data_IF_261842608938
#
_entry.id   IF_261842608938
#
_cell.length_a   1.000
_cell.length_b   1.000
_cell.length_c   1.000
_cell.angle_alpha   90.00
_cell.angle_beta   90.00
_cell.angle_gamma   90.00
#
_symmetry.space_group_name_H-M   'P 1'
#
loop_
_entity.id
_entity.type
_entity.pdbx_description
1 polymer ?
2 non-polymer ?
3 water ?
#
# COMPACT_ATOMS: atom_id res chain seq x y z
N UNK A 3 -10.86 8.33 29.80
CA UNK A 3 -11.45 8.78 28.49
C UNK A 3 -10.80 8.13 27.21
N UNK A 4 -11.49 8.30 26.09
CA UNK A 4 -11.16 7.58 24.85
C UNK A 4 -10.06 8.29 24.03
N UNK A 5 -9.29 7.48 23.31
CA UNK A 5 -8.38 7.95 22.29
C UNK A 5 -9.17 7.80 20.99
N UNK A 6 -9.25 8.89 20.21
CA UNK A 6 -10.10 8.90 19.00
C UNK A 6 -9.26 8.75 17.73
N UNK A 7 -9.66 7.85 16.84
CA UNK A 7 -8.92 7.56 15.63
C UNK A 7 -9.93 7.61 14.51
N UNK A 8 -9.64 8.45 13.49
CA UNK A 8 -10.58 8.58 12.37
C UNK A 8 -9.94 7.97 11.17
N UNK A 9 -10.66 7.07 10.50
CA UNK A 9 -10.10 6.32 9.37
C UNK A 9 -11.01 6.61 8.19
N UNK A 10 -10.41 7.04 7.09
CA UNK A 10 -11.17 7.17 5.90
C UNK A 10 -10.56 6.21 4.89
N UNK A 11 -11.37 5.26 4.42
CA UNK A 11 -10.96 4.29 3.42
C UNK A 11 -12.08 4.08 2.40
N UNK A 12 -11.77 3.41 1.29
CA UNK A 12 -12.79 3.28 0.25
C UNK A 12 -13.50 1.96 0.48
N UNK A 13 -14.77 1.98 0.81
CA UNK A 13 -15.48 0.70 0.90
C UNK A 13 -16.51 0.53 -0.19
N UNK A 14 -16.62 1.49 -1.11
CA UNK A 14 -17.55 1.33 -2.22
C UNK A 14 -16.81 1.52 -3.53
N UNK A 15 -17.34 0.95 -4.61
CA UNK A 15 -16.72 1.09 -5.92
C UNK A 15 -15.48 0.23 -6.00
N UNK A 16 -14.75 0.33 -7.12
CA UNK A 16 -13.78 -0.77 -7.33
C UNK A 16 -12.51 -0.69 -6.45
N UNK A 17 -12.24 0.49 -5.89
CA UNK A 17 -11.13 0.64 -4.95
C UNK A 17 -11.42 0.02 -3.56
N UNK A 18 -12.63 -0.51 -3.41
CA UNK A 18 -13.03 -1.23 -2.17
C UNK A 18 -12.26 -2.57 -2.04
N UNK A 19 -11.73 -3.04 -3.15
CA UNK A 19 -10.79 -4.16 -3.15
C UNK A 19 -9.60 -3.86 -2.21
N UNK A 20 -9.23 -2.58 -2.04
CA UNK A 20 -8.14 -2.22 -1.13
C UNK A 20 -8.69 -1.84 0.22
N UNK A 21 -9.72 -0.99 0.29
CA UNK A 21 -10.26 -0.48 1.55
C UNK A 21 -11.09 -1.46 2.39
N UNK A 22 -11.84 -2.36 1.73
CA UNK A 22 -12.64 -3.37 2.46
C UNK A 22 -11.77 -4.29 3.40
N UNK A 23 -10.65 -4.86 2.88
CA UNK A 23 -9.75 -5.55 3.84
C UNK A 23 -9.10 -4.66 4.91
N UNK A 24 -8.76 -3.41 4.56
CA UNK A 24 -8.17 -2.51 5.55
C UNK A 24 -9.25 -2.35 6.63
N UNK A 25 -10.49 -2.16 6.22
CA UNK A 25 -11.59 -2.03 7.17
C UNK A 25 -11.85 -3.34 7.91
N UNK A 26 -11.98 -4.44 7.20
CA UNK A 26 -12.10 -5.77 7.87
C UNK A 26 -11.03 -6.07 8.94
N UNK A 27 -9.82 -5.60 8.72
CA UNK A 27 -8.72 -5.97 9.60
C UNK A 27 -8.80 -5.27 10.97
N UNK A 28 -9.62 -4.22 11.05
CA UNK A 28 -9.84 -3.51 12.30
C UNK A 28 -10.46 -4.40 13.41
N UNK A 29 -11.14 -5.46 13.02
CA UNK A 29 -11.59 -6.43 13.99
C UNK A 29 -10.47 -7.01 14.90
N UNK A 30 -9.25 -7.05 14.38
CA UNK A 30 -8.14 -7.75 15.03
C UNK A 30 -7.05 -6.83 15.62
N UNK A 31 -7.29 -5.52 15.72
CA UNK A 31 -6.22 -4.66 16.22
C UNK A 31 -6.53 -4.33 17.66
N UNK A 32 -5.64 -3.60 18.34
CA UNK A 32 -5.86 -3.30 19.78
C UNK A 32 -7.14 -2.53 19.99
N UNK A 33 -7.75 -2.75 21.16
CA UNK A 33 -9.04 -2.18 21.52
C UNK A 33 -8.89 -1.04 22.48
N UNK A 34 -7.76 -1.01 23.15
CA UNK A 34 -7.46 0.06 24.09
C UNK A 34 -5.99 0.15 24.08
N UNK A 35 -5.49 1.32 24.46
CA UNK A 35 -4.07 1.52 24.76
C UNK A 35 -3.90 2.32 26.07
N UNK A 36 -2.94 1.90 26.90
CA UNK A 36 -2.67 2.53 28.20
C UNK A 36 -3.94 2.66 29.01
N UNK A 37 -4.82 1.66 28.91
CA UNK A 37 -6.09 1.65 29.63
C UNK A 37 -7.13 2.61 29.08
N UNK A 38 -6.82 3.30 27.97
CA UNK A 38 -7.86 4.10 27.32
C UNK A 38 -8.51 3.32 26.17
N UNK A 39 -9.85 3.21 26.15
CA UNK A 39 -10.56 2.63 25.02
C UNK A 39 -10.26 3.39 23.70
N UNK A 40 -10.22 2.64 22.60
CA UNK A 40 -10.11 3.23 21.26
C UNK A 40 -11.48 3.48 20.68
N UNK A 41 -11.72 4.73 20.29
CA UNK A 41 -12.93 5.05 19.58
C UNK A 41 -12.51 5.22 18.10
N UNK A 42 -12.95 4.28 17.27
CA UNK A 42 -12.46 4.17 15.94
C UNK A 42 -13.63 4.48 15.03
N UNK A 43 -13.53 5.58 14.31
CA UNK A 43 -14.59 6.00 13.41
C UNK A 43 -14.11 5.75 12.03
N UNK A 44 -14.89 5.02 11.23
CA UNK A 44 -14.46 4.68 9.90
C UNK A 44 -15.47 5.25 8.93
N UNK A 45 -15.01 5.99 7.93
CA UNK A 45 -15.97 6.49 6.96
C UNK A 45 -15.50 6.16 5.54
N UNK A 46 -16.45 5.72 4.71
CA UNK A 46 -16.19 5.50 3.27
C UNK A 46 -15.90 6.86 2.63
N UNK A 47 -14.94 6.89 1.72
CA UNK A 47 -14.69 8.05 0.89
C UNK A 47 -14.88 7.76 -0.59
N UNK A 48 -15.33 6.53 -0.91
CA UNK A 48 -15.55 6.11 -2.31
C UNK A 48 -14.31 6.26 -3.19
N UNK A 49 -13.15 6.42 -2.59
CA UNK A 49 -11.95 6.61 -3.40
C UNK A 49 -11.78 8.06 -3.88
N UNK A 50 -12.64 8.96 -3.42
CA UNK A 50 -12.71 10.32 -4.02
C UNK A 50 -11.97 11.35 -3.16
N UNK A 51 -10.98 12.08 -3.75
CA UNK A 51 -10.24 13.05 -2.92
C UNK A 51 -11.17 14.07 -2.20
N UNK A 52 -12.18 14.59 -2.87
CA UNK A 52 -13.18 15.47 -2.22
C UNK A 52 -13.82 14.81 -0.98
N UNK A 53 -14.32 13.57 -1.08
CA UNK A 53 -14.86 12.88 0.10
C UNK A 53 -13.84 12.59 1.22
N UNK A 54 -12.61 12.22 0.85
CA UNK A 54 -11.59 11.95 1.85
C UNK A 54 -11.28 13.22 2.61
N UNK A 55 -11.25 14.35 1.89
CA UNK A 55 -10.95 15.64 2.51
C UNK A 55 -12.03 15.98 3.52
N UNK A 56 -13.27 15.87 3.10
CA UNK A 56 -14.39 16.11 4.02
C UNK A 56 -14.41 15.23 5.25
N UNK A 57 -14.17 13.92 5.11
CA UNK A 57 -14.10 13.02 6.25
C UNK A 57 -12.99 13.44 7.16
N UNK A 58 -11.83 13.76 6.58
CA UNK A 58 -10.66 14.17 7.39
C UNK A 58 -10.88 15.46 8.18
N UNK A 59 -11.54 16.43 7.54
CA UNK A 59 -11.87 17.68 8.18
C UNK A 59 -12.83 17.48 9.34
N UNK A 60 -13.81 16.59 9.16
CA UNK A 60 -14.71 16.22 10.21
C UNK A 60 -14.00 15.54 11.37
N UNK A 61 -13.18 14.54 11.07
CA UNK A 61 -12.39 13.84 12.12
C UNK A 61 -11.57 14.79 13.00
N UNK A 62 -10.88 15.72 12.32
CA UNK A 62 -9.89 16.56 12.91
C UNK A 62 -10.51 17.71 13.72
N UNK A 63 -11.62 18.27 13.21
CA UNK A 63 -12.18 19.45 13.82
C UNK A 63 -13.39 19.13 14.71
N UNK A 64 -14.23 18.15 14.34
CA UNK A 64 -15.44 17.86 15.08
C UNK A 64 -15.29 16.67 16.00
N UNK A 65 -14.68 15.59 15.55
CA UNK A 65 -14.41 14.55 16.54
C UNK A 65 -13.11 14.70 17.30
N UNK A 66 -12.32 15.70 16.98
CA UNK A 66 -11.09 15.94 17.72
C UNK A 66 -10.19 14.70 17.77
N UNK A 67 -10.01 14.08 16.59
CA UNK A 67 -9.23 12.86 16.46
C UNK A 67 -7.82 13.14 16.91
N UNK A 68 -7.26 12.16 17.62
CA UNK A 68 -5.84 12.12 18.00
C UNK A 68 -4.90 11.65 16.84
N UNK A 69 -5.45 10.85 15.93
CA UNK A 69 -4.73 10.25 14.82
C UNK A 69 -5.75 10.03 13.73
N UNK A 70 -5.37 10.32 12.49
CA UNK A 70 -6.22 9.90 11.39
C UNK A 70 -5.43 8.96 10.49
N UNK A 71 -6.16 8.16 9.72
CA UNK A 71 -5.54 7.24 8.76
C UNK A 71 -6.39 7.19 7.53
N UNK A 72 -5.70 6.85 6.46
CA UNK A 72 -6.29 6.68 5.12
C UNK A 72 -5.33 7.19 4.05
N UNK A 73 -5.77 7.13 2.79
CA UNK A 73 -6.97 6.44 2.42
C UNK A 73 -6.55 5.06 1.82
N UNK A 74 -7.36 4.50 0.93
CA UNK A 74 -7.03 3.23 0.29
C UNK A 74 -6.20 3.34 -0.99
N UNK A 75 -6.24 4.50 -1.66
CA UNK A 75 -5.53 4.75 -2.92
C UNK A 75 -4.84 6.13 -2.85
N UNK A 76 -3.87 6.34 -3.70
CA UNK A 76 -2.99 7.52 -3.59
C UNK A 76 -3.68 8.91 -3.60
N UNK A 77 -4.55 9.21 -4.61
CA UNK A 77 -5.07 10.60 -4.60
C UNK A 77 -5.88 10.98 -3.34
N UNK A 78 -6.84 10.13 -2.89
CA UNK A 78 -7.43 10.51 -1.61
C UNK A 78 -6.44 10.57 -0.46
N UNK A 79 -5.35 9.81 -0.55
CA UNK A 79 -4.35 9.80 0.51
C UNK A 79 -3.55 11.11 0.59
N UNK A 80 -3.23 11.67 -0.55
CA UNK A 80 -2.64 12.98 -0.64
C UNK A 80 -3.56 14.02 0.02
N UNK A 81 -4.84 13.93 -0.28
CA UNK A 81 -5.83 14.81 0.27
C UNK A 81 -5.82 14.72 1.80
N UNK A 82 -5.91 13.52 2.37
CA UNK A 82 -5.95 13.35 3.84
C UNK A 82 -4.67 13.92 4.43
N UNK A 83 -3.53 13.62 3.80
CA UNK A 83 -2.24 14.13 4.24
C UNK A 83 -2.26 15.67 4.31
N UNK A 84 -2.76 16.32 3.26
CA UNK A 84 -2.88 17.79 3.28
C UNK A 84 -3.74 18.30 4.45
N UNK A 85 -4.90 17.68 4.72
CA UNK A 85 -5.71 18.08 5.88
C UNK A 85 -4.92 17.91 7.16
N UNK A 86 -4.28 16.76 7.28
CA UNK A 86 -3.52 16.45 8.47
C UNK A 86 -2.39 17.39 8.71
N UNK A 87 -1.68 17.82 7.66
CA UNK A 87 -0.54 18.72 7.90
C UNK A 87 -0.97 20.17 8.19
N UNK A 88 -2.20 20.50 7.84
CA UNK A 88 -2.73 21.79 8.13
C UNK A 88 -3.39 21.87 9.50
N UNK A 89 -4.13 20.81 9.86
CA UNK A 89 -4.80 20.75 11.15
C UNK A 89 -3.84 20.37 12.27
N UNK A 90 -2.71 19.79 11.89
CA UNK A 90 -1.68 19.41 12.85
C UNK A 90 -2.03 18.11 13.59
N UNK A 91 -2.40 17.10 12.78
CA UNK A 91 -2.85 15.80 13.31
C UNK A 91 -2.06 14.62 12.76
N UNK A 92 -1.53 13.75 13.64
CA UNK A 92 -0.79 12.59 13.14
C UNK A 92 -1.63 11.79 12.14
N UNK A 93 -0.97 11.47 11.03
CA UNK A 93 -1.64 10.77 9.91
C UNK A 93 -0.84 9.56 9.44
N UNK A 94 -1.48 8.39 9.49
CA UNK A 94 -0.88 7.17 8.93
C UNK A 94 -1.54 6.87 7.60
N UNK A 95 -0.79 7.08 6.53
CA UNK A 95 -1.26 6.75 5.16
C UNK A 95 -1.36 5.25 4.92
N UNK A 96 -2.44 4.82 4.30
CA UNK A 96 -2.62 3.41 3.97
C UNK A 96 -2.37 3.14 2.50
N UNK A 97 -1.83 4.12 1.79
CA UNK A 97 -1.43 3.92 0.38
C UNK A 97 -0.17 4.72 0.09
N UNK A 98 0.66 4.33 -0.90
CA UNK A 98 1.83 5.21 -1.11
C UNK A 98 1.43 6.65 -1.41
N UNK A 99 2.27 7.61 -1.07
CA UNK A 99 2.05 8.96 -1.60
C UNK A 99 3.36 9.66 -1.80
N UNK A 100 3.43 10.63 -2.72
CA UNK A 100 4.63 11.45 -2.74
C UNK A 100 4.74 12.31 -1.45
N UNK A 101 5.84 12.14 -0.75
CA UNK A 101 6.08 12.94 0.45
C UNK A 101 6.74 14.25 0.07
N UNK A 102 6.02 15.36 0.11
CA UNK A 102 6.65 16.68 -0.04
C UNK A 102 6.87 17.31 1.36
N UNK A 103 7.70 18.37 1.48
CA UNK A 103 7.86 19.06 2.76
C UNK A 103 6.48 19.48 3.41
N UNK A 104 5.51 19.81 2.57
CA UNK A 104 4.16 20.07 3.05
C UNK A 104 3.51 18.92 3.77
N UNK A 105 3.99 17.73 3.53
CA UNK A 105 3.29 16.51 3.99
C UNK A 105 4.05 15.75 5.06
N UNK A 106 5.35 16.04 5.14
CA UNK A 106 6.34 15.25 5.87
C UNK A 106 6.23 15.34 7.39
N UNK A 107 5.76 16.47 7.90
CA UNK A 107 5.73 16.64 9.34
C UNK A 107 4.72 15.76 10.05
N UNK A 108 3.49 15.69 9.53
CA UNK A 108 2.39 15.02 10.23
C UNK A 108 2.05 13.64 9.65
N UNK A 109 2.52 13.32 8.46
CA UNK A 109 2.15 12.02 7.86
C UNK A 109 3.26 11.00 7.89
N UNK A 110 2.93 9.74 8.21
CA UNK A 110 3.80 8.59 7.90
C UNK A 110 3.08 7.61 6.98
N UNK A 111 3.83 6.73 6.34
CA UNK A 111 3.22 5.87 5.38
C UNK A 111 3.51 4.41 5.71
N UNK A 112 2.49 3.55 5.62
CA UNK A 112 2.60 2.11 5.93
C UNK A 112 3.11 1.29 4.71
N UNK A 113 2.58 1.56 3.51
CA UNK A 113 3.01 0.81 2.32
C UNK A 113 4.47 0.94 2.05
N UNK A 114 5.06 -0.09 1.48
CA UNK A 114 6.47 0.02 1.09
C UNK A 114 6.59 1.15 0.07
N UNK A 115 7.73 1.87 0.11
CA UNK A 115 8.04 2.88 -0.88
C UNK A 115 8.20 2.24 -2.28
N UNK A 116 7.64 2.87 -3.32
CA UNK A 116 7.80 2.35 -4.70
C UNK A 116 9.21 1.87 -5.12
N UNK A 117 10.27 2.64 -4.82
CA UNK A 117 11.59 2.16 -5.23
C UNK A 117 12.09 0.87 -4.57
N UNK A 118 11.63 0.58 -3.35
CA UNK A 118 11.99 -0.67 -2.73
C UNK A 118 11.30 -1.80 -3.47
N UNK A 119 10.06 -1.58 -3.88
CA UNK A 119 9.31 -2.62 -4.62
C UNK A 119 9.82 -2.77 -6.04
N UNK A 120 10.19 -1.66 -6.66
CA UNK A 120 10.73 -1.70 -8.00
C UNK A 120 12.02 -2.47 -8.04
N UNK A 121 12.88 -2.30 -7.03
CA UNK A 121 14.19 -2.98 -7.03
C UNK A 121 14.06 -4.51 -7.21
N UNK A 122 13.14 -5.11 -6.47
CA UNK A 122 12.93 -6.54 -6.53
C UNK A 122 12.45 -6.91 -7.98
N UNK A 123 11.53 -6.11 -8.52
CA UNK A 123 11.12 -6.28 -9.91
C UNK A 123 12.31 -6.22 -10.91
N UNK A 124 13.15 -5.20 -10.78
CA UNK A 124 14.20 -4.94 -11.78
C UNK A 124 15.34 -5.94 -11.67
N UNK A 125 15.61 -6.37 -10.44
CA UNK A 125 16.59 -7.43 -10.20
C UNK A 125 16.17 -8.74 -10.87
N UNK A 126 14.88 -9.07 -10.80
CA UNK A 126 14.40 -10.26 -11.45
C UNK A 126 14.54 -10.09 -12.99
N UNK A 127 14.22 -8.88 -13.49
CA UNK A 127 14.42 -8.54 -14.89
C UNK A 127 15.88 -8.82 -15.33
N UNK A 128 16.85 -8.15 -14.70
CA UNK A 128 18.29 -8.34 -15.02
C UNK A 128 18.72 -9.82 -15.01
N UNK A 129 18.23 -10.60 -14.06
CA UNK A 129 18.72 -11.95 -13.86
C UNK A 129 18.19 -12.83 -15.00
N UNK A 130 17.18 -12.33 -15.68
CA UNK A 130 16.52 -13.06 -16.71
C UNK A 130 16.83 -12.45 -18.06
N UNK A 131 17.89 -11.68 -18.09
CA UNK A 131 18.31 -10.94 -19.27
C UNK A 131 17.26 -10.11 -20.01
N UNK A 132 16.32 -9.51 -19.29
CA UNK A 132 15.35 -8.63 -19.88
C UNK A 132 16.00 -7.29 -20.11
N UNK A 133 15.83 -6.69 -21.26
CA UNK A 133 16.36 -5.34 -21.53
C UNK A 133 15.25 -4.34 -21.91
N UNK A 134 14.38 -4.71 -22.84
CA UNK A 134 13.37 -3.75 -23.21
C UNK A 134 12.14 -3.91 -22.34
N UNK A 135 11.61 -2.78 -21.87
CA UNK A 135 10.46 -2.73 -20.97
C UNK A 135 9.49 -1.66 -21.46
N UNK A 136 8.20 -1.95 -21.41
CA UNK A 136 7.23 -0.90 -21.66
C UNK A 136 6.38 -0.67 -20.41
N UNK A 137 5.78 0.50 -20.31
CA UNK A 137 5.01 0.81 -19.13
C UNK A 137 3.57 1.09 -19.50
N UNK A 138 2.61 0.57 -18.73
CA UNK A 138 1.23 1.07 -18.78
C UNK A 138 0.78 1.31 -17.36
N UNK A 139 0.34 2.54 -17.03
CA UNK A 139 0.05 2.86 -15.64
C UNK A 139 -1.04 3.92 -15.57
N UNK A 140 -1.48 4.23 -14.35
CA UNK A 140 -2.52 5.23 -14.16
C UNK A 140 -2.00 6.58 -14.58
N UNK A 141 -2.87 7.36 -15.18
CA UNK A 141 -2.52 8.77 -15.38
C UNK A 141 -2.88 9.58 -14.14
N UNK A 142 -2.37 9.18 -12.98
CA UNK A 142 -2.43 9.98 -11.74
C UNK A 142 -1.13 9.83 -10.97
N UNK A 143 -1.11 10.25 -9.71
CA UNK A 143 0.17 10.31 -9.00
C UNK A 143 0.77 8.94 -8.65
N UNK A 144 -0.06 7.90 -8.63
CA UNK A 144 0.47 6.54 -8.39
C UNK A 144 1.14 6.02 -9.66
N UNK A 145 0.50 6.27 -10.81
CA UNK A 145 1.12 5.98 -12.10
C UNK A 145 2.45 6.73 -12.30
N UNK A 146 2.49 8.03 -11.99
CA UNK A 146 3.74 8.77 -12.06
C UNK A 146 4.86 8.19 -11.20
N UNK A 147 4.57 7.89 -9.92
CA UNK A 147 5.58 7.35 -9.02
C UNK A 147 6.25 6.11 -9.63
N UNK A 148 5.43 5.22 -10.14
CA UNK A 148 5.94 3.97 -10.67
C UNK A 148 6.70 4.23 -11.98
N UNK A 149 6.14 5.10 -12.84
CA UNK A 149 6.89 5.53 -14.04
C UNK A 149 8.17 6.25 -13.65
N UNK A 150 8.11 7.22 -12.72
CA UNK A 150 9.38 7.90 -12.30
C UNK A 150 10.43 6.91 -11.84
N UNK A 151 9.99 5.89 -11.12
CA UNK A 151 10.93 4.91 -10.64
C UNK A 151 11.47 3.98 -11.74
N UNK A 152 10.63 3.60 -12.70
CA UNK A 152 11.13 2.77 -13.83
C UNK A 152 12.19 3.56 -14.63
N UNK A 153 11.89 4.83 -14.90
CA UNK A 153 12.80 5.76 -15.59
C UNK A 153 14.13 5.94 -14.87
N UNK A 154 14.07 5.94 -13.55
CA UNK A 154 15.22 6.29 -12.74
C UNK A 154 15.97 5.06 -12.23
N UNK A 155 15.38 4.25 -11.35
CA UNK A 155 16.06 3.03 -10.90
C UNK A 155 16.15 1.96 -12.00
N UNK A 156 15.05 1.84 -12.73
CA UNK A 156 14.95 0.88 -13.83
C UNK A 156 16.02 1.06 -14.90
N UNK A 157 16.22 2.30 -15.36
CA UNK A 157 17.27 2.57 -16.36
C UNK A 157 18.64 2.44 -15.72
N UNK A 158 18.71 2.75 -14.42
CA UNK A 158 19.93 2.54 -13.68
C UNK A 158 20.29 1.06 -13.54
N UNK A 159 19.31 0.16 -13.74
CA UNK A 159 19.56 -1.31 -13.73
C UNK A 159 19.87 -1.87 -15.14
N UNK A 160 20.04 -1.00 -16.14
CA UNK A 160 20.37 -1.46 -17.49
C UNK A 160 19.16 -1.81 -18.35
N UNK A 161 17.97 -1.34 -17.98
CA UNK A 161 16.79 -1.50 -18.82
C UNK A 161 16.56 -0.27 -19.69
N UNK A 162 16.01 -0.48 -20.90
CA UNK A 162 15.64 0.60 -21.78
C UNK A 162 14.13 0.68 -21.89
N UNK A 163 13.55 1.82 -21.54
CA UNK A 163 12.10 1.99 -21.63
C UNK A 163 11.75 2.35 -23.04
N UNK A 164 10.91 1.55 -23.69
CA UNK A 164 10.64 1.72 -25.11
C UNK A 164 9.29 2.35 -25.40
N UNK A 165 8.39 2.33 -24.42
CA UNK A 165 7.03 2.80 -24.58
C UNK A 165 6.45 3.12 -23.21
N UNK A 166 5.65 4.19 -23.17
CA UNK A 166 4.96 4.67 -21.97
C UNK A 166 3.53 4.95 -22.43
N UNK A 167 2.57 4.39 -21.71
CA UNK A 167 1.16 4.58 -21.98
C UNK A 167 0.44 4.72 -20.63
N UNK A 168 -0.71 5.37 -20.64
CA UNK A 168 -1.42 5.64 -19.42
C UNK A 168 -2.89 5.42 -19.66
N UNK A 169 -3.61 5.17 -18.58
CA UNK A 169 -5.05 5.03 -18.67
C UNK A 169 -5.63 5.55 -17.37
N UNK A 170 -6.90 5.92 -17.37
CA UNK A 170 -7.54 6.34 -16.13
C UNK A 170 -8.08 5.13 -15.38
N UNK A 171 -8.02 5.22 -14.05
CA UNK A 171 -8.50 4.21 -13.15
C UNK A 171 -9.79 3.50 -13.56
N UNK A 172 -10.89 4.27 -13.85
CA UNK A 172 -12.17 3.64 -14.25
C UNK A 172 -12.25 3.13 -15.71
N UNK A 173 -11.21 3.34 -16.53
CA UNK A 173 -11.28 2.88 -17.95
C UNK A 173 -11.62 1.41 -18.08
N UNK A 174 -12.47 1.07 -19.06
CA UNK A 174 -12.79 -0.31 -19.28
C UNK A 174 -12.06 -0.91 -20.47
N UNK A 175 -11.49 -0.08 -21.37
CA UNK A 175 -10.54 -0.63 -22.33
C UNK A 175 -9.17 0.03 -22.20
N UNK A 176 -8.14 -0.71 -22.55
CA UNK A 176 -6.83 -0.12 -22.84
C UNK A 176 -6.35 -0.60 -24.19
N UNK A 177 -7.34 -0.76 -25.08
CA UNK A 177 -7.11 -1.37 -26.40
C UNK A 177 -6.06 -0.61 -27.19
N UNK A 178 -6.22 0.70 -27.29
CA UNK A 178 -5.36 1.52 -28.11
C UNK A 178 -3.97 1.52 -27.54
N UNK A 179 -3.88 1.65 -26.20
CA UNK A 179 -2.57 1.65 -25.52
C UNK A 179 -1.90 0.31 -25.64
N UNK A 180 -2.67 -0.77 -25.60
CA UNK A 180 -2.02 -2.10 -25.61
C UNK A 180 -1.47 -2.43 -26.98
N UNK A 181 -2.14 -1.92 -28.01
CA UNK A 181 -1.64 -2.09 -29.36
C UNK A 181 -0.33 -1.36 -29.60
N UNK A 182 -0.15 -0.19 -29.01
CA UNK A 182 1.15 0.48 -29.04
C UNK A 182 2.23 -0.29 -28.25
N UNK A 183 1.85 -0.88 -27.13
CA UNK A 183 2.83 -1.63 -26.37
C UNK A 183 3.25 -2.87 -27.14
N UNK A 184 2.27 -3.62 -27.67
CA UNK A 184 2.55 -4.87 -28.37
C UNK A 184 3.45 -4.65 -29.60
N UNK A 185 3.09 -3.62 -30.40
CA UNK A 185 3.90 -3.14 -31.53
C UNK A 185 5.37 -2.89 -31.19
N UNK A 186 5.64 -2.14 -30.12
CA UNK A 186 7.02 -1.94 -29.68
C UNK A 186 7.68 -3.25 -29.21
N UNK A 187 6.88 -4.33 -29.07
CA UNK A 187 7.36 -5.69 -28.63
C UNK A 187 8.46 -5.76 -27.55
N UNK A 188 8.24 -5.10 -26.40
CA UNK A 188 9.32 -5.09 -25.38
C UNK A 188 9.49 -6.47 -24.72
N UNK A 189 10.67 -6.77 -24.16
CA UNK A 189 10.87 -8.03 -23.39
C UNK A 189 9.95 -8.15 -22.18
N UNK A 190 9.56 -7.02 -21.61
CA UNK A 190 8.73 -7.01 -20.40
C UNK A 190 7.83 -5.79 -20.43
N UNK A 191 6.67 -5.92 -19.81
CA UNK A 191 5.87 -4.77 -19.44
C UNK A 191 5.63 -4.64 -17.90
N UNK A 192 5.86 -3.45 -17.39
CA UNK A 192 5.42 -3.10 -16.09
C UNK A 192 4.05 -2.39 -16.10
N UNK A 193 3.18 -2.90 -15.23
CA UNK A 193 1.85 -2.33 -15.08
C UNK A 193 1.78 -1.54 -13.75
N UNK A 194 1.65 -0.22 -13.84
CA UNK A 194 1.57 0.62 -12.68
C UNK A 194 0.12 0.85 -12.31
N UNK A 195 -0.49 -0.13 -11.64
CA UNK A 195 -1.90 -0.01 -11.31
C UNK A 195 -2.20 -0.85 -10.02
N UNK A 196 -3.47 -1.16 -9.76
CA UNK A 196 -3.80 -1.75 -8.48
C UNK A 196 -5.19 -2.41 -8.51
N UNK A 197 -5.46 -3.23 -7.48
CA UNK A 197 -6.65 -4.10 -7.35
C UNK A 197 -7.26 -4.55 -8.68
N UNK A 198 -8.56 -4.30 -8.81
CA UNK A 198 -9.39 -4.53 -10.00
C UNK A 198 -8.80 -4.06 -11.32
N UNK A 199 -8.41 -2.80 -11.38
CA UNK A 199 -7.88 -2.22 -12.61
C UNK A 199 -6.54 -2.81 -13.05
N UNK A 200 -5.75 -3.36 -12.11
CA UNK A 200 -4.48 -4.03 -12.46
C UNK A 200 -4.65 -5.24 -13.42
N UNK A 201 -5.83 -5.86 -13.37
CA UNK A 201 -6.20 -7.02 -14.19
C UNK A 201 -6.63 -6.65 -15.64
N UNK A 202 -7.04 -5.40 -15.83
CA UNK A 202 -7.32 -4.89 -17.16
C UNK A 202 -6.12 -4.98 -18.12
N UNK A 203 -4.99 -4.33 -17.78
CA UNK A 203 -3.85 -4.51 -18.67
C UNK A 203 -3.39 -5.97 -18.81
N UNK A 204 -3.43 -6.74 -17.69
CA UNK A 204 -3.13 -8.17 -17.66
C UNK A 204 -3.88 -8.93 -18.77
N UNK A 205 -5.22 -8.93 -18.72
CA UNK A 205 -6.05 -9.59 -19.74
C UNK A 205 -5.89 -8.98 -21.12
N UNK A 206 -5.93 -7.65 -21.22
CA UNK A 206 -5.80 -7.04 -22.54
C UNK A 206 -4.50 -7.38 -23.27
N UNK A 207 -3.38 -7.33 -22.55
CA UNK A 207 -2.08 -7.74 -23.10
C UNK A 207 -2.14 -9.18 -23.67
N UNK A 208 -2.60 -10.13 -22.87
CA UNK A 208 -2.59 -11.53 -23.33
C UNK A 208 -3.54 -11.78 -24.53
N UNK A 209 -4.75 -11.23 -24.45
CA UNK A 209 -5.75 -11.29 -25.52
C UNK A 209 -5.31 -10.72 -26.88
N UNK A 210 -4.37 -9.79 -26.85
CA UNK A 210 -3.76 -9.20 -28.05
C UNK A 210 -2.35 -9.76 -28.31
N UNK A 211 -2.11 -10.98 -27.82
CA UNK A 211 -0.94 -11.75 -28.22
C UNK A 211 0.40 -11.26 -27.68
N UNK A 212 0.38 -10.43 -26.64
CA UNK A 212 1.65 -10.06 -26.00
C UNK A 212 2.26 -11.34 -25.44
N UNK A 213 3.54 -11.50 -25.71
CA UNK A 213 4.30 -12.74 -25.47
C UNK A 213 5.33 -12.64 -24.34
N UNK A 214 5.62 -11.40 -23.92
CA UNK A 214 6.64 -11.18 -22.94
C UNK A 214 6.24 -11.37 -21.48
N UNK A 215 7.16 -11.01 -20.61
CA UNK A 215 6.88 -11.03 -19.18
C UNK A 215 5.97 -9.87 -18.77
N UNK A 216 5.05 -10.09 -17.84
CA UNK A 216 4.31 -8.97 -17.27
C UNK A 216 4.57 -8.86 -15.74
N UNK A 217 4.96 -7.67 -15.31
CA UNK A 217 5.26 -7.39 -13.93
C UNK A 217 4.16 -6.50 -13.38
N UNK A 218 3.79 -6.74 -12.11
CA UNK A 218 2.77 -5.97 -11.38
C UNK A 218 3.28 -5.42 -10.03
N UNK A 219 2.68 -4.34 -9.58
CA UNK A 219 3.13 -3.68 -8.36
C UNK A 219 2.39 -4.29 -7.15
N UNK A 220 2.90 -3.98 -5.95
CA UNK A 220 2.24 -4.34 -4.69
C UNK A 220 0.83 -3.80 -4.55
N UNK A 221 0.39 -2.97 -5.50
CA UNK A 221 -0.97 -2.46 -5.51
C UNK A 221 -1.92 -3.53 -5.98
N UNK A 222 -1.34 -4.58 -6.57
CA UNK A 222 -2.13 -5.66 -7.20
C UNK A 222 -2.25 -6.90 -6.30
N UNK A 223 -1.61 -6.87 -5.10
CA UNK A 223 -1.41 -8.09 -4.28
C UNK A 223 -2.57 -8.52 -3.39
N UNK A 224 -3.63 -8.98 -4.03
CA UNK A 224 -4.76 -9.66 -3.33
C UNK A 224 -5.45 -10.59 -4.32
N UNK A 225 -6.43 -11.38 -3.85
CA UNK A 225 -7.03 -12.39 -4.70
C UNK A 225 -7.84 -11.79 -5.84
N UNK A 226 -8.36 -10.59 -5.64
CA UNK A 226 -9.20 -9.91 -6.61
C UNK A 226 -8.54 -9.87 -7.99
N UNK A 227 -7.21 -9.67 -8.02
CA UNK A 227 -6.49 -9.65 -9.28
C UNK A 227 -6.56 -11.02 -10.01
N UNK A 228 -6.40 -12.08 -9.25
CA UNK A 228 -6.33 -13.43 -9.80
C UNK A 228 -7.70 -13.78 -10.29
N UNK A 229 -8.71 -13.42 -9.48
CA UNK A 229 -10.11 -13.64 -9.79
C UNK A 229 -10.51 -12.98 -11.07
N UNK A 230 -9.97 -11.81 -11.32
CA UNK A 230 -10.38 -11.08 -12.48
C UNK A 230 -9.52 -11.46 -13.71
N UNK A 231 -8.21 -11.53 -13.55
CA UNK A 231 -7.36 -11.80 -14.69
C UNK A 231 -7.41 -13.28 -15.12
N UNK A 232 -7.94 -14.17 -14.29
CA UNK A 232 -8.02 -15.59 -14.65
C UNK A 232 -6.70 -16.17 -15.19
N UNK A 233 -6.78 -16.93 -16.28
CA UNK A 233 -5.59 -17.56 -16.87
C UNK A 233 -4.55 -16.50 -17.30
N UNK A 234 -5.02 -15.31 -17.67
CA UNK A 234 -4.04 -14.26 -18.00
C UNK A 234 -3.06 -13.96 -16.84
N UNK A 235 -3.41 -14.30 -15.62
CA UNK A 235 -2.55 -14.07 -14.45
C UNK A 235 -1.29 -14.94 -14.40
N UNK A 236 -1.37 -16.12 -15.03
CA UNK A 236 -0.31 -17.13 -14.95
C UNK A 236 1.06 -16.55 -15.32
N UNK A 237 2.05 -16.87 -14.50
CA UNK A 237 3.43 -16.42 -14.74
C UNK A 237 3.70 -14.93 -14.51
N UNK A 238 2.68 -14.16 -14.09
CA UNK A 238 2.92 -12.76 -13.68
C UNK A 238 4.00 -12.69 -12.57
N UNK A 239 4.78 -11.61 -12.56
CA UNK A 239 5.66 -11.33 -11.44
C UNK A 239 5.14 -10.10 -10.74
N UNK A 240 4.94 -10.25 -9.43
CA UNK A 240 4.32 -9.22 -8.63
C UNK A 240 5.10 -8.92 -7.35
N UNK A 241 5.38 -7.62 -7.15
CA UNK A 241 6.00 -7.14 -5.92
C UNK A 241 4.97 -7.25 -4.80
N UNK A 242 5.42 -7.66 -3.62
CA UNK A 242 4.52 -7.83 -2.49
C UNK A 242 5.20 -7.56 -1.14
N UNK A 243 4.40 -7.19 -0.14
CA UNK A 243 4.88 -7.19 1.26
C UNK A 243 5.04 -8.63 1.76
N UNK A 244 5.83 -8.86 2.82
CA UNK A 244 6.02 -10.27 3.23
C UNK A 244 4.78 -10.88 3.90
N UNK A 245 3.77 -10.05 4.23
CA UNK A 245 2.51 -10.59 4.79
C UNK A 245 1.83 -11.59 3.83
N UNK A 246 2.18 -11.54 2.54
CA UNK A 246 1.55 -12.46 1.62
C UNK A 246 2.09 -13.89 1.85
N UNK A 247 3.27 -13.99 2.46
CA UNK A 247 3.84 -15.31 2.72
C UNK A 247 4.62 -15.42 4.03
N UNK A 248 3.96 -15.25 5.18
CA UNK A 248 4.72 -15.43 6.46
C UNK A 248 5.22 -16.87 6.65
N UNK A 249 4.47 -17.85 6.16
CA UNK A 249 4.86 -19.29 6.23
C UNK A 249 6.22 -19.58 5.68
N UNK A 250 6.62 -18.85 4.65
CA UNK A 250 7.92 -19.04 4.10
C UNK A 250 9.02 -18.16 4.62
N UNK A 251 8.73 -17.33 5.63
CA UNK A 251 9.79 -16.54 6.26
C UNK A 251 10.53 -17.42 7.25
N UNK A 252 11.80 -17.11 7.46
CA UNK A 252 12.56 -17.73 8.51
C UNK A 252 11.99 -17.35 9.91
N UNK A 253 12.13 -18.24 10.90
CA UNK A 253 11.62 -18.00 12.26
C UNK A 253 12.23 -16.78 12.99
N UNK A 254 13.48 -16.45 12.68
CA UNK A 254 14.06 -15.20 13.18
C UNK A 254 13.49 -13.86 12.56
N UNK A 255 12.74 -13.94 11.45
CA UNK A 255 12.18 -12.75 10.83
C UNK A 255 11.20 -12.07 11.80
N UNK A 256 11.45 -10.79 12.13
CA UNK A 256 10.56 -10.03 13.01
C UNK A 256 9.13 -9.88 12.49
N UNK A 257 8.96 -10.03 11.19
CA UNK A 257 7.67 -9.88 10.58
C UNK A 257 6.82 -11.16 10.64
N UNK A 258 7.45 -12.27 11.03
CA UNK A 258 6.79 -13.58 10.89
C UNK A 258 5.53 -13.74 11.74
N UNK A 259 5.69 -13.56 13.04
CA UNK A 259 4.64 -13.79 13.98
C UNK A 259 3.49 -12.80 13.78
N UNK A 260 3.79 -11.48 13.58
CA UNK A 260 2.58 -10.66 13.39
C UNK A 260 1.90 -10.97 12.06
N UNK A 261 2.66 -11.37 11.04
CA UNK A 261 2.03 -11.75 9.76
C UNK A 261 1.11 -12.95 9.98
N UNK A 262 1.61 -13.93 10.73
CA UNK A 262 0.87 -15.15 10.99
C UNK A 262 -0.31 -14.81 11.78
N UNK A 263 -0.13 -13.92 12.74
CA UNK A 263 -1.20 -13.57 13.65
C UNK A 263 -2.30 -12.81 12.89
N UNK A 264 -1.94 -11.85 12.06
CA UNK A 264 -2.97 -11.28 11.23
C UNK A 264 -3.62 -12.31 10.30
N UNK A 265 -2.83 -13.00 9.49
CA UNK A 265 -3.41 -13.92 8.53
C UNK A 265 -4.27 -15.05 9.13
N UNK A 266 -3.83 -15.64 10.22
CA UNK A 266 -4.63 -16.67 10.82
C UNK A 266 -6.00 -16.11 11.17
N UNK A 267 -6.06 -14.98 11.89
CA UNK A 267 -7.34 -14.45 12.28
C UNK A 267 -8.15 -14.03 11.03
N UNK A 268 -7.51 -13.36 10.07
CA UNK A 268 -8.26 -12.81 8.91
C UNK A 268 -8.81 -13.98 8.05
N UNK A 269 -7.95 -14.95 7.77
CA UNK A 269 -8.36 -16.11 6.99
C UNK A 269 -9.31 -17.06 7.74
N UNK A 270 -9.19 -17.14 9.07
CA UNK A 270 -10.19 -17.84 9.89
C UNK A 270 -11.58 -17.31 9.55
N UNK A 271 -11.73 -15.99 9.45
CA UNK A 271 -13.04 -15.41 9.18
C UNK A 271 -13.44 -15.35 7.70
N UNK A 272 -12.53 -14.93 6.83
CA UNK A 272 -12.87 -14.61 5.43
C UNK A 272 -12.56 -15.69 4.40
N UNK A 273 -11.98 -16.81 4.82
CA UNK A 273 -11.82 -17.95 3.88
C UNK A 273 -10.37 -18.13 3.47
N UNK A 274 -10.02 -19.27 2.85
CA UNK A 274 -8.61 -19.50 2.49
C UNK A 274 -8.11 -18.50 1.43
N UNK A 275 -6.84 -18.08 1.54
CA UNK A 275 -6.18 -17.15 0.56
C UNK A 275 -6.82 -15.77 0.60
N UNK A 276 -7.63 -15.51 1.60
CA UNK A 276 -8.22 -14.19 1.70
C UNK A 276 -7.22 -13.13 2.19
N UNK A 277 -6.02 -13.54 2.64
CA UNK A 277 -4.99 -12.54 3.02
C UNK A 277 -4.77 -11.49 1.87
N UNK A 278 -4.23 -10.33 2.23
CA UNK A 278 -3.81 -9.32 1.25
C UNK A 278 -2.74 -8.39 1.75
N UNK A 279 -2.04 -7.77 0.81
CA UNK A 279 -1.20 -6.60 1.05
C UNK A 279 -1.96 -5.60 1.94
N UNK A 280 -3.26 -5.46 1.68
CA UNK A 280 -4.02 -4.29 2.15
C UNK A 280 -4.52 -4.38 3.57
N UNK A 281 -5.03 -5.56 3.96
CA UNK A 281 -5.44 -5.78 5.35
C UNK A 281 -4.25 -5.46 6.25
N UNK A 282 -3.06 -5.80 5.80
CA UNK A 282 -1.85 -5.69 6.66
C UNK A 282 -1.48 -4.22 6.98
N UNK A 283 -1.89 -3.29 6.11
CA UNK A 283 -1.60 -1.87 6.35
C UNK A 283 -2.35 -1.31 7.56
N UNK A 284 -3.65 -1.63 7.67
CA UNK A 284 -4.35 -1.10 8.84
C UNK A 284 -3.95 -1.81 10.12
N UNK A 285 -3.74 -3.13 10.01
CA UNK A 285 -3.18 -3.89 11.08
C UNK A 285 -1.86 -3.30 11.57
N UNK A 286 -0.96 -3.00 10.65
CA UNK A 286 0.36 -2.48 11.02
C UNK A 286 0.29 -1.10 11.61
N UNK A 287 -0.67 -0.31 11.13
CA UNK A 287 -0.85 1.07 11.63
C UNK A 287 -1.15 0.99 13.14
N UNK A 288 -2.00 0.04 13.52
CA UNK A 288 -2.31 -0.12 14.93
C UNK A 288 -1.12 -0.66 15.75
N UNK A 289 -0.29 -1.54 15.19
CA UNK A 289 0.98 -1.94 15.85
C UNK A 289 1.90 -0.72 16.12
N UNK A 290 1.93 0.25 15.19
CA UNK A 290 2.70 1.48 15.43
C UNK A 290 2.01 2.23 16.57
N UNK A 291 0.69 2.33 16.52
CA UNK A 291 -0.02 2.98 17.62
C UNK A 291 0.26 2.32 19.00
N UNK A 292 0.35 0.99 19.03
CA UNK A 292 0.64 0.31 20.27
C UNK A 292 1.97 0.70 20.86
N UNK A 293 2.94 1.05 20.00
CA UNK A 293 4.23 1.59 20.48
C UNK A 293 4.25 3.10 20.87
N UNK A 294 3.61 3.98 20.11
CA UNK A 294 3.92 5.39 20.28
C UNK A 294 2.93 6.04 21.18
N UNK A 295 1.73 5.50 21.21
CA UNK A 295 0.69 6.00 22.08
C UNK A 295 0.96 5.93 23.57
N UNK A 296 1.49 4.78 24.08
CA UNK A 296 1.84 4.80 25.51
C UNK A 296 3.02 5.75 25.77
N UNK A 297 3.85 6.00 24.77
CA UNK A 297 4.92 7.00 24.94
C UNK A 297 4.31 8.39 25.05
N UNK A 298 3.35 8.68 24.17
CA UNK A 298 2.65 9.95 24.23
C UNK A 298 1.88 10.14 25.55
N UNK A 299 1.34 9.06 26.09
CA UNK A 299 0.58 9.13 27.34
C UNK A 299 1.44 9.55 28.56
N UNK A 300 2.75 9.42 28.50
CA UNK A 300 3.62 9.93 29.55
C UNK A 300 3.46 11.45 29.76
N UNK A 301 3.32 12.22 28.69
CA UNK A 301 3.37 13.69 28.81
C UNK A 301 2.08 14.44 28.50
N UNK A 302 1.08 13.79 27.91
CA UNK A 302 -0.21 14.44 27.66
C UNK A 302 -1.40 13.49 27.72
N UNK A 303 -2.58 14.06 27.90
CA UNK A 303 -3.85 13.33 27.98
C UNK A 303 -4.52 13.35 26.62
N UNK A 304 -5.27 12.28 26.30
CA UNK A 304 -5.99 12.25 25.03
C UNK A 304 -6.99 13.40 24.78
N UNK A 305 -7.24 13.68 23.49
CA UNK A 305 -8.14 14.78 23.12
C UNK A 305 -7.52 16.19 23.03
N UNK A 306 -6.20 16.31 23.14
CA UNK A 306 -5.57 17.63 23.10
C UNK A 306 -4.43 17.74 22.07
N UNK A 307 -4.12 19.00 21.70
CA UNK A 307 -3.05 19.27 20.77
C UNK A 307 -1.73 18.78 21.31
N UNK A 308 -1.55 18.84 22.63
CA UNK A 308 -0.35 18.32 23.26
C UNK A 308 -0.26 16.83 23.03
N UNK A 309 -1.41 16.17 22.95
CA UNK A 309 -1.39 14.74 22.69
C UNK A 309 -0.98 14.44 21.24
N UNK A 310 -1.55 15.19 20.29
CA UNK A 310 -1.15 15.08 18.88
C UNK A 310 0.35 15.26 18.68
N UNK A 311 0.88 16.36 19.22
CA UNK A 311 2.31 16.67 19.24
C UNK A 311 3.13 15.58 19.89
N UNK A 312 2.68 15.02 21.01
CA UNK A 312 3.50 13.97 21.64
C UNK A 312 3.58 12.69 20.78
N UNK A 313 2.47 12.32 20.17
CA UNK A 313 2.48 11.21 19.20
C UNK A 313 3.45 11.52 18.05
N UNK A 314 3.39 12.74 17.51
CA UNK A 314 4.32 13.13 16.43
C UNK A 314 5.76 12.86 16.79
N UNK A 315 6.14 13.29 17.98
CA UNK A 315 7.49 13.13 18.46
C UNK A 315 7.83 11.65 18.74
N UNK A 316 6.86 10.90 19.29
CA UNK A 316 7.06 9.46 19.53
C UNK A 316 7.31 8.69 18.26
N UNK A 317 6.62 9.08 17.17
CA UNK A 317 6.78 8.39 15.88
C UNK A 317 8.18 8.41 15.38
N UNK A 318 8.91 9.46 15.76
CA UNK A 318 10.25 9.64 15.29
C UNK A 318 11.26 9.15 16.33
N UNK A 319 10.82 8.95 17.56
CA UNK A 319 11.77 8.51 18.61
C UNK A 319 11.79 6.96 18.83
N UNK A 320 10.71 6.27 18.49
CA UNK A 320 10.60 4.80 18.68
C UNK A 320 11.07 4.00 17.46
N UNK A 321 12.17 3.29 17.62
CA UNK A 321 12.77 2.59 16.51
C UNK A 321 12.30 1.13 16.44
N UNK A 322 12.41 0.56 15.23
CA UNK A 322 12.23 -0.89 14.97
C UNK A 322 10.86 -1.37 15.42
N UNK A 323 9.78 -0.82 14.90
CA UNK A 323 8.44 -1.28 15.25
C UNK A 323 8.11 -2.46 14.33
N UNK A 324 8.11 -3.65 14.92
CA UNK A 324 7.88 -4.90 14.23
C UNK A 324 6.42 -5.05 13.80
N UNK A 325 6.20 -5.20 12.51
CA UNK A 325 4.85 -5.42 12.07
C UNK A 325 4.92 -6.51 10.99
N UNK A 326 3.79 -6.76 10.34
CA UNK A 326 3.68 -7.90 9.46
C UNK A 326 4.31 -7.60 8.12
N UNK A 327 4.45 -6.30 7.81
CA UNK A 327 4.88 -5.87 6.49
C UNK A 327 6.32 -5.38 6.46
N UNK A 328 6.88 -5.18 7.66
CA UNK A 328 8.25 -4.76 7.83
C UNK A 328 8.54 -4.34 9.27
N UNK A 329 9.73 -3.76 9.45
CA UNK A 329 10.19 -3.27 10.76
C UNK A 329 10.34 -1.76 10.52
N UNK A 330 9.45 -0.98 11.13
CA UNK A 330 9.32 0.45 10.85
C UNK A 330 10.17 1.28 11.80
N UNK A 331 11.05 2.08 11.24
CA UNK A 331 11.77 3.15 11.95
C UNK A 331 11.58 4.45 11.17
N UNK A 332 10.62 5.26 11.57
CA UNK A 332 10.42 6.59 11.00
C UNK A 332 11.40 7.68 11.46
N UNK A 333 11.68 8.64 10.58
CA UNK A 333 12.44 9.79 11.04
C UNK A 333 11.79 11.08 10.55
N UNK A 334 12.40 12.21 10.85
CA UNK A 334 11.80 13.48 10.40
C UNK A 334 11.79 13.65 8.90
N UNK A 335 12.74 12.98 8.22
CA UNK A 335 12.79 13.04 6.78
C UNK A 335 12.39 11.75 6.09
N UNK A 336 12.33 10.64 6.84
CA UNK A 336 11.91 9.36 6.23
C UNK A 336 10.61 8.91 6.79
N UNK A 337 9.60 9.01 5.97
CA UNK A 337 8.24 8.96 6.47
C UNK A 337 7.68 7.62 6.08
N UNK A 338 8.52 6.85 5.38
CA UNK A 338 8.25 5.45 5.13
C UNK A 338 8.96 4.52 6.14
N UNK A 339 10.21 4.77 6.45
CA UNK A 339 10.88 3.97 7.50
C UNK A 339 11.10 2.46 7.27
N UNK A 340 11.20 2.03 6.00
CA UNK A 340 11.34 0.57 5.74
C UNK A 340 12.60 0.22 4.96
N UNK A 341 13.18 -0.95 5.23
CA UNK A 341 14.26 -1.47 4.39
C UNK A 341 13.80 -2.79 3.67
N UNK A 342 14.73 -3.69 3.35
CA UNK A 342 14.42 -4.86 2.49
C UNK A 342 13.76 -6.05 3.13
N UNK A 343 13.67 -6.04 4.45
CA UNK A 343 12.90 -7.04 5.18
C UNK A 343 11.41 -6.82 4.89
N UNK A 344 11.14 -5.93 3.94
CA UNK A 344 9.79 -5.53 3.74
C UNK A 344 9.28 -5.83 2.32
N UNK A 345 9.91 -6.80 1.63
CA UNK A 345 9.47 -7.13 0.25
C UNK A 345 9.81 -8.56 -0.16
N UNK A 346 8.94 -9.18 -0.96
CA UNK A 346 9.25 -10.47 -1.62
C UNK A 346 8.66 -10.34 -3.05
N UNK A 347 8.86 -11.40 -3.86
CA UNK A 347 8.39 -11.46 -5.22
C UNK A 347 7.50 -12.67 -5.31
N UNK A 348 6.27 -12.43 -5.79
CA UNK A 348 5.29 -13.49 -5.98
C UNK A 348 5.11 -13.79 -7.47
N UNK A 349 4.70 -15.00 -7.78
CA UNK A 349 4.15 -15.25 -9.10
C UNK A 349 2.84 -16.01 -8.94
N UNK A 350 2.21 -16.35 -10.06
CA UNK A 350 0.91 -17.04 -10.03
C UNK A 350 1.10 -18.28 -10.85
N UNK A 351 0.85 -19.43 -10.21
CA UNK A 351 0.86 -20.76 -10.84
C UNK A 351 -0.43 -21.44 -10.41
N UNK A 352 -1.22 -21.91 -11.38
CA UNK A 352 -2.48 -22.62 -11.14
C UNK A 352 -3.48 -21.84 -10.31
N UNK A 353 -3.57 -20.54 -10.59
CA UNK A 353 -4.59 -19.68 -9.98
C UNK A 353 -4.25 -19.32 -8.54
N UNK A 354 -2.97 -19.48 -8.15
CA UNK A 354 -2.45 -19.22 -6.77
C UNK A 354 -1.09 -18.47 -6.75
N UNK A 355 -0.87 -17.69 -5.69
CA UNK A 355 0.37 -16.93 -5.46
C UNK A 355 1.42 -17.82 -4.94
N UNK A 356 2.61 -17.79 -5.55
CA UNK A 356 3.71 -18.58 -5.05
C UNK A 356 4.89 -17.61 -4.86
N UNK A 357 5.62 -17.75 -3.76
CA UNK A 357 6.79 -16.93 -3.56
C UNK A 357 7.90 -17.36 -4.47
N UNK A 358 8.38 -16.43 -5.29
CA UNK A 358 9.59 -16.69 -6.10
C UNK A 358 10.84 -16.55 -5.19
N UNK A 359 11.00 -15.38 -4.57
CA UNK A 359 12.15 -15.08 -3.69
C UNK A 359 11.76 -14.12 -2.55
#
# INVERSE_FOLDING_TARGET
ETNEITIGITVTTTGPAAALGIPERNALEFVAKEIGGHPLKVIVLDDGGDPTAATTNARRFVTESKADVIMGSSVTPPTVAVSNVANEAQVPHIALAPLPITPERAKWSVAMPQPIPIMGKVLYEHMKKNNIKTVGYIGYSDSYGDLWFNDLKKQGEAMGLKIVAEERFARPDTSVAGQVLKLVAANPDAILVGASGTAAALPQTSLRERGYKGLIYQTHGAASMDFIRIAGKSAEGVLMASGPVMDPEGQDDSALTKKPGLELNTAYEAKYGPNSRSQFAAHSFDAFKVLERVVPVALKTAKPGTQEFREAIRKALVSEKDIAASQGVYSFTETDRYGLDDRSRILLTVKDGKYVMVKAAALEHHHHHH
#
